data_IF_398625628485
#
_entry.id   IF_398625628485
#
_cell.length_a   1.000
_cell.length_b   1.000
_cell.length_c   1.000
_cell.angle_alpha   90.00
_cell.angle_beta   90.00
_cell.angle_gamma   90.00
#
_symmetry.space_group_name_H-M   'P 1'
#
loop_
_entity.id
_entity.type
_entity.pdbx_description
1 polymer ?
#
# COMPACT_ATOMS: atom_id res chain seq x y z
N UNK A 1 12.74 12.89 2.45
CA UNK A 1 12.88 12.31 1.39
C UNK A 1 12.43 13.31 0.18
N UNK A 2 12.86 14.02 -0.62
CA UNK A 2 12.23 15.23 -1.51
C UNK A 2 11.72 14.20 -2.50
N UNK A 3 10.34 14.86 -3.05
CA UNK A 3 9.38 13.59 -4.08
C UNK A 3 10.33 14.68 -5.30
N UNK A 4 10.61 14.14 -6.62
CA UNK A 4 11.91 14.85 -7.60
C UNK A 4 10.80 15.39 -8.49
N UNK A 5 9.56 15.47 -8.82
CA UNK A 5 8.62 16.24 -9.74
C UNK A 5 6.95 16.20 -9.62
N UNK A 6 6.43 16.91 -10.14
CA UNK A 6 4.86 17.23 -9.80
C UNK A 6 4.44 15.83 -10.00
N UNK A 7 3.16 16.09 -9.72
CA UNK A 7 1.92 14.65 -10.36
C UNK A 7 2.67 13.61 -10.25
N UNK A 8 4.03 13.52 -9.32
CA UNK A 8 4.34 11.97 -9.08
C UNK A 8 3.37 11.08 -8.04
N UNK A 9 3.40 11.28 -6.75
CA UNK A 9 2.98 10.77 -6.04
C UNK A 9 1.48 11.60 -5.26
N UNK A 10 0.40 11.14 -5.15
CA UNK A 10 -1.01 11.87 -4.16
C UNK A 10 -0.93 11.09 -3.02
N UNK A 11 -1.57 12.16 -1.99
CA UNK A 11 -2.14 11.72 -1.09
C UNK A 11 -3.48 11.27 -0.78
N UNK A 12 -4.68 10.23 -0.64
CA UNK A 12 -5.95 9.95 -0.64
C UNK A 12 -6.34 10.07 0.78
N UNK A 13 -7.20 10.86 0.87
CA UNK A 13 -7.48 11.04 2.71
C UNK A 13 -8.98 11.11 2.27
N UNK A 14 -9.89 10.83 3.21
CA UNK A 14 -11.78 10.56 3.48
C UNK A 14 -11.78 11.31 4.72
N UNK A 15 -12.71 12.38 4.56
CA UNK A 15 -13.00 13.79 6.02
C UNK A 15 -14.23 12.93 6.21
N UNK A 16 -14.84 13.00 7.40
CA UNK A 16 -16.45 12.57 7.84
C UNK A 16 -16.62 11.51 9.15
N UNK A 17 -17.74 11.69 9.53
CA UNK A 17 -19.02 12.15 8.82
C UNK A 17 -19.08 13.68 9.33
N UNK A 18 -19.17 14.52 8.47
CA UNK A 18 -19.30 16.03 8.97
C UNK A 18 -21.20 16.16 9.69
N UNK A 19 -21.12 16.70 10.27
CA UNK A 19 -22.72 17.09 11.36
C UNK A 19 -22.39 18.32 11.35
N UNK A 20 -23.72 19.36 10.87
CA UNK A 20 -24.50 19.07 10.01
C UNK A 20 -24.64 18.53 8.55
N UNK A 21 -25.17 18.07 7.89
CA UNK A 21 -24.72 16.87 6.59
C UNK A 21 -25.77 18.56 5.69
N UNK A 22 -24.67 18.71 4.30
CA UNK A 22 -25.33 19.89 3.85
C UNK A 22 -25.62 18.61 2.13
N UNK A 23 -26.84 18.86 2.38
CA UNK A 23 -27.89 18.28 1.14
C UNK A 23 -27.83 16.63 0.63
N UNK A 24 -27.50 15.34 2.20
CA UNK A 24 -27.30 14.68 2.65
C UNK A 24 -25.66 13.69 2.25
N UNK A 25 -24.48 14.89 2.08
CA UNK A 25 -22.95 14.65 1.69
C UNK A 25 -22.80 15.12 3.10
N UNK A 26 -22.12 13.61 3.35
CA UNK A 26 -21.51 13.24 5.08
C UNK A 26 -20.31 12.87 5.06
N UNK A 27 -18.84 12.71 3.89
CA UNK A 27 -17.97 12.91 3.65
C UNK A 27 -17.32 13.41 2.53
N UNK A 28 -15.96 13.99 2.13
CA UNK A 28 -15.41 14.58 1.37
C UNK A 28 -14.33 13.69 1.38
N UNK A 29 -13.89 13.04 0.15
CA UNK A 29 -12.96 12.83 -0.58
C UNK A 29 -11.68 13.77 -1.14
N UNK A 30 -10.88 13.51 -0.45
CA UNK A 30 -9.78 14.88 -1.23
C UNK A 30 -8.57 13.79 -1.69
N UNK A 31 -7.82 14.15 -2.60
CA UNK A 31 -6.78 14.24 -2.77
C UNK A 31 -5.53 15.11 -3.26
N UNK A 32 -4.36 15.39 -2.57
CA UNK A 32 -3.69 16.02 -2.67
C UNK A 32 -2.25 15.74 -3.47
N UNK A 33 -1.70 15.99 -4.62
CA UNK A 33 -0.13 15.38 -4.80
C UNK A 33 0.33 16.63 -3.98
N UNK A 34 1.62 15.79 -3.69
CA UNK A 34 2.86 16.25 -2.96
C UNK A 34 3.55 17.29 -3.06
N UNK A 35 3.96 16.88 -4.41
CA UNK A 35 5.11 18.70 -4.80
C UNK A 35 4.58 20.04 -5.01
N UNK A 36 3.50 20.05 -6.00
CA UNK A 36 2.76 20.85 -5.97
C UNK A 36 1.61 21.62 -5.21
N UNK A 37 0.89 20.47 -3.94
CA UNK A 37 0.06 20.61 -3.27
C UNK A 37 -1.22 21.33 -4.18
N UNK A 38 -1.25 20.66 -5.40
CA UNK A 38 -2.50 20.53 -5.91
C UNK A 38 -3.68 19.75 -4.94
N UNK A 39 -4.98 20.19 -4.53
CA UNK A 39 -5.20 18.99 -3.97
C UNK A 39 -7.13 19.64 -4.84
N UNK A 40 -8.04 17.62 -5.55
CA UNK A 40 -8.93 18.07 -5.57
C UNK A 40 -9.79 17.06 -4.65
N UNK A 41 -10.96 17.78 -4.44
CA UNK A 41 -12.03 17.34 -3.12
C UNK A 41 -13.30 16.51 -4.38
N UNK A 42 -14.12 15.78 -3.93
CA UNK A 42 -15.47 15.67 -4.29
C UNK A 42 -16.47 15.20 -2.57
N UNK A 43 -17.51 16.12 -2.50
CA UNK A 43 -18.63 15.76 -1.74
C UNK A 43 -19.38 14.05 -1.98
N UNK A 44 -19.28 12.93 -0.50
CA UNK A 44 -19.69 11.63 -0.67
C UNK A 44 -20.92 11.83 -0.05
N UNK A 45 -21.66 11.40 -0.07
CA UNK A 45 -23.21 11.06 0.53
C UNK A 45 -22.91 9.64 1.45
N UNK A 46 -22.09 8.60 0.64
CA UNK A 46 -21.54 7.22 1.30
C UNK A 46 -20.64 7.06 0.62
N UNK A 47 -19.13 6.42 1.19
CA UNK A 47 -17.82 6.07 1.17
C UNK A 47 -17.39 4.81 0.39
N UNK A 48 -17.90 4.48 -0.92
CA UNK A 48 -18.34 3.18 -2.04
C UNK A 48 -16.93 2.82 -2.63
N UNK A 49 -15.88 2.00 -2.79
CA UNK A 49 -14.99 1.58 -3.81
C UNK A 49 -15.29 2.51 -5.18
N UNK A 50 -16.57 1.94 -5.37
CA UNK A 50 -17.34 2.80 -6.97
C UNK A 50 -16.77 4.28 -6.65
N UNK A 51 -17.34 4.59 -5.89
CA UNK A 51 -17.41 6.23 -6.25
C UNK A 51 -15.87 6.72 -6.21
N UNK A 52 -14.88 6.52 -5.35
CA UNK A 52 -13.26 6.24 -4.79
C UNK A 52 -12.73 6.04 -6.22
N UNK A 53 -13.23 4.95 -7.30
CA UNK A 53 -12.74 4.12 -8.16
C UNK A 53 -13.33 5.56 -9.27
N UNK A 54 -14.49 5.76 -9.44
CA UNK A 54 -14.66 6.71 -10.34
C UNK A 54 -14.50 7.84 -10.00
N UNK A 55 -14.01 9.01 -9.00
CA UNK A 55 -13.44 9.84 -9.12
C UNK A 55 -11.59 9.14 -9.30
N UNK A 56 -11.02 8.65 -9.14
CA UNK A 56 -9.32 8.63 -9.28
C UNK A 56 -9.89 8.96 -10.79
N UNK A 57 -10.75 7.92 -11.75
CA UNK A 57 -10.62 8.00 -13.03
C UNK A 57 -11.07 8.69 -13.90
N UNK A 58 -11.66 9.44 -13.01
CA UNK A 58 -12.38 10.65 -13.70
C UNK A 58 -11.63 12.30 -13.48
N UNK A 59 -11.09 12.20 -12.11
CA UNK A 59 -10.69 13.51 -11.87
C UNK A 59 -8.98 13.52 -11.46
N UNK A 60 -8.57 12.31 -11.64
CA UNK A 60 -7.16 12.02 -11.46
C UNK A 60 -6.49 11.21 -13.05
N UNK A 61 -6.61 10.59 -13.36
CA UNK A 61 -6.36 9.26 -14.65
C UNK A 61 -6.65 10.62 -15.86
N UNK A 62 -7.70 10.49 -16.32
CA UNK A 62 -8.34 11.49 -17.40
C UNK A 62 -7.60 12.73 -17.80
N UNK A 63 -8.02 13.51 -15.97
CA UNK A 63 -6.80 14.45 -16.75
C UNK A 63 -6.07 14.49 -16.63
N UNK A 64 -4.63 13.88 -15.78
CA UNK A 64 -3.21 14.24 -15.20
C UNK A 64 -2.75 13.08 -16.11
N UNK A 65 -3.39 11.68 -16.84
CA UNK A 65 -3.02 10.93 -17.03
C UNK A 65 -2.67 9.53 -15.75
N UNK A 66 -2.70 8.70 -16.26
CA UNK A 66 -2.16 7.22 -15.40
C UNK A 66 -0.55 8.21 -14.58
N UNK A 67 -0.41 8.46 -13.71
CA UNK A 67 0.49 9.56 -13.22
C UNK A 67 2.13 9.14 -14.11
N UNK A 68 2.89 9.64 -15.12
CA UNK A 68 3.27 9.53 -15.80
C UNK A 68 4.97 9.21 -15.49
N UNK A 69 5.21 8.31 -15.08
CA UNK A 69 6.24 7.31 -15.57
C UNK A 69 6.62 6.34 -14.20
N UNK A 70 7.24 4.84 -15.11
CA UNK A 70 7.19 3.55 -14.68
C UNK A 70 6.34 3.20 -13.45
N UNK A 71 5.91 2.39 -13.05
CA UNK A 71 5.69 1.25 -11.72
C UNK A 71 7.21 1.20 -11.34
N UNK A 72 6.94 0.28 -10.52
CA UNK A 72 8.16 -0.29 -9.85
C UNK A 72 9.44 -1.03 -10.45
N UNK A 73 8.37 -1.33 -12.32
CA UNK A 73 9.23 -1.94 -12.33
C UNK A 73 10.52 -0.92 -13.93
N UNK A 74 9.73 -0.17 -13.92
CA UNK A 74 10.31 1.34 -15.11
C UNK A 74 9.98 0.98 -16.24
N UNK A 75 8.42 0.47 -16.55
CA UNK A 75 7.82 0.81 -17.65
C UNK A 75 5.95 1.24 -17.10
N UNK A 76 5.55 1.88 -17.86
CA UNK A 76 4.17 2.78 -17.72
C UNK A 76 2.84 1.35 -18.23
N UNK A 77 2.01 1.07 -17.61
CA UNK A 77 1.07 0.51 -18.24
C UNK A 77 1.09 0.43 -19.90
N UNK A 78 0.39 1.73 -20.39
CA UNK A 78 0.72 2.28 -22.12
C UNK A 78 1.76 1.67 -22.60
N UNK A 79 2.81 1.90 -22.20
CA UNK A 79 3.68 1.54 -23.21
C UNK A 79 4.33 -0.23 -23.47
N UNK A 80 3.83 -0.62 -22.07
CA UNK A 80 4.18 -2.52 -21.88
C UNK A 80 2.88 -3.11 -22.97
N UNK A 81 1.77 -2.49 -23.44
CA UNK A 81 0.44 -2.33 -23.93
C UNK A 81 0.62 -2.17 -25.54
N UNK A 82 1.36 -1.04 -25.78
CA UNK A 82 1.36 -0.04 -27.18
C UNK A 82 2.66 0.19 -27.65
N UNK A 83 3.67 -0.33 -26.79
CA UNK A 83 4.94 -0.18 -27.46
C UNK A 83 5.37 1.36 -26.96
N UNK A 84 5.44 2.15 -26.76
CA UNK A 84 5.38 3.50 -26.64
C UNK A 84 4.40 4.42 -25.16
N UNK A 85 5.61 5.32 -24.67
CA UNK A 85 4.76 6.06 -23.98
C UNK A 85 3.91 6.83 -24.63
N UNK A 86 2.98 7.20 -23.27
CA UNK A 86 1.43 7.96 -23.60
C UNK A 86 2.21 9.61 -23.50
N UNK A 87 1.79 10.30 -24.88
CA UNK A 87 2.08 12.03 -24.71
C UNK A 87 0.67 12.14 -24.25
N UNK A 88 1.40 12.55 -23.00
CA UNK A 88 0.82 13.71 -21.80
C UNK A 88 -0.22 15.01 -22.76
N UNK A 89 -1.54 15.41 -22.06
CA UNK A 89 -1.47 16.77 -22.71
C UNK A 89 -0.22 17.82 -22.27
N UNK A 90 0.16 18.17 -21.46
CA UNK A 90 1.34 18.85 -21.13
C UNK A 90 2.03 18.89 -22.08
N UNK A 91 2.82 17.85 -22.80
CA UNK A 91 3.64 17.62 -24.01
C UNK A 91 3.38 18.11 -25.38
N UNK A 92 1.67 18.20 -25.23
CA UNK A 92 0.72 19.18 -26.60
C UNK A 92 1.17 20.24 -26.70
N UNK A 93 1.33 20.96 -24.82
CA UNK A 93 1.56 22.75 -24.88
C UNK A 93 2.57 22.63 -24.32
N UNK A 94 4.03 22.17 -24.05
CA UNK A 94 4.74 22.72 -24.29
C UNK A 94 5.69 20.95 -24.79
N UNK A 95 5.89 21.13 -26.35
CA UNK A 95 6.56 19.77 -27.10
C UNK A 95 8.15 19.70 -25.97
N UNK A 96 7.80 18.28 -26.08
CA UNK A 96 9.45 18.10 -26.08
C UNK A 96 9.92 17.60 -26.97
N UNK A 97 11.34 17.24 -26.99
CA UNK A 97 12.30 17.29 -28.21
C UNK A 97 11.78 15.77 -29.19
N UNK A 98 10.81 14.52 -28.51
CA UNK A 98 10.22 13.80 -29.10
C UNK A 98 8.81 14.12 -29.94
N UNK A 99 8.51 14.89 -29.13
CA UNK A 99 7.13 15.66 -30.13
C UNK A 99 7.56 16.29 -31.22
N UNK A 100 8.43 17.54 -31.20
CA UNK A 100 9.04 18.17 -32.02
C UNK A 100 9.56 17.79 -32.78
N UNK A 101 10.48 16.44 -32.75
CA UNK A 101 11.12 15.19 -33.83
C UNK A 101 9.87 15.20 -34.97
N UNK A 102 8.79 14.30 -34.26
CA UNK A 102 7.92 13.83 -34.95
C UNK A 102 7.02 14.65 -35.56
N UNK A 103 6.82 16.45 -35.25
CA UNK A 103 5.92 17.15 -35.87
C UNK A 103 6.62 17.80 -36.99
N UNK A 104 7.53 17.38 -37.27
CA UNK A 104 8.94 18.34 -38.36
C UNK A 104 9.00 17.29 -39.73
N UNK A 105 8.32 16.51 -39.55
CA UNK A 105 8.82 15.37 -40.88
C UNK A 105 7.56 15.37 -41.51
N UNK A 106 7.46 15.34 -42.83
CA UNK A 106 6.38 15.11 -43.67
C UNK A 106 6.59 13.31 -43.72
N UNK A 107 5.67 12.80 -42.52
CA UNK A 107 5.81 11.46 -42.35
C UNK A 107 4.60 10.70 -43.34
N UNK A 108 5.73 10.40 -44.60
CA UNK A 108 4.84 8.82 -45.70
C UNK A 108 4.64 8.04 -44.69
N UNK A 109 3.03 7.27 -45.01
CA UNK A 109 2.89 5.56 -44.39
C UNK A 109 3.62 4.48 -44.30
N UNK A 110 4.60 4.86 -44.89
CA UNK A 110 5.82 3.65 -44.86
C UNK A 110 6.37 4.08 -43.47
N UNK A 111 7.35 5.24 -43.69
CA UNK A 111 7.86 5.68 -42.45
C UNK A 111 7.48 5.57 -41.10
N UNK A 112 6.14 6.05 -41.14
CA UNK A 112 5.51 5.39 -39.84
C UNK A 112 4.96 4.03 -39.38
N UNK A 113 4.92 3.34 -40.37
CA UNK A 113 4.70 1.71 -40.38
C UNK A 113 6.60 0.97 -39.56
N UNK A 114 7.27 1.57 -40.16
CA UNK A 114 8.79 1.19 -39.62
C UNK A 114 8.84 1.68 -38.30
N UNK A 115 8.59 2.89 -38.04
CA UNK A 115 9.01 3.66 -36.73
C UNK A 115 7.85 2.62 -35.90
N UNK A 116 7.14 2.01 -36.10
CA UNK A 116 5.90 1.37 -34.97
C UNK A 116 6.27 -0.16 -34.77
N UNK A 117 6.97 -0.30 -36.06
CA UNK A 117 7.72 -1.55 -36.18
C UNK A 117 9.02 -2.00 -35.27
N UNK A 118 10.00 -0.49 -35.46
CA UNK A 118 10.60 -0.84 -33.98
C UNK A 118 10.46 -0.32 -32.66
N UNK A 119 9.06 0.06 -32.31
CA UNK A 119 8.64 0.50 -31.10
C UNK A 119 8.10 -0.83 -31.07
N UNK A 120 7.50 -2.04 -31.30
CA UNK A 120 6.80 -3.16 -31.05
C UNK A 120 8.39 -4.37 -31.00
N UNK A 121 9.41 -4.69 -31.73
CA UNK A 121 10.65 -5.21 -31.79
C UNK A 121 10.54 -5.38 -30.02
N UNK A 122 11.09 -4.10 -28.89
CA UNK A 122 11.41 -4.14 -27.84
C UNK A 122 10.62 -4.05 -26.90
N UNK A 123 9.64 -4.73 -27.17
CA UNK A 123 8.17 -4.68 -25.99
C UNK A 123 8.04 -5.93 -25.66
N UNK A 124 8.36 -7.26 -26.17
CA UNK A 124 8.18 -8.29 -25.17
C UNK A 124 9.57 -8.07 -24.22
N UNK A 125 10.69 -7.71 -24.62
CA UNK A 125 11.72 -7.29 -23.75
C UNK A 125 11.56 -6.29 -22.52
N UNK A 126 10.38 -5.16 -22.82
CA UNK A 126 10.18 -4.70 -21.84
C UNK A 126 9.30 -5.14 -21.03
N UNK A 127 8.39 -6.17 -21.00
CA UNK A 127 8.01 -7.15 -20.10
C UNK A 127 7.78 -7.74 -19.47
N UNK A 128 9.58 -8.70 -20.10
CA UNK A 128 9.66 -9.88 -19.23
C UNK A 128 10.67 -8.72 -17.90
N UNK A 129 11.52 -7.72 -18.69
CA UNK A 129 12.05 -6.36 -17.61
C UNK A 129 11.03 -6.17 -16.48
N UNK A 130 9.86 -5.58 -16.85
CA UNK A 130 9.33 -5.29 -15.94
C UNK A 130 8.88 -6.62 -15.01
N UNK A 131 8.33 -7.54 -15.74
CA UNK A 131 7.98 -8.77 -14.95
C UNK A 131 9.13 -9.36 -13.66
N UNK A 132 10.46 -9.46 -14.10
CA UNK A 132 11.46 -9.44 -13.33
C UNK A 132 11.92 -8.18 -12.28
N UNK A 133 11.90 -7.33 -12.59
CA UNK A 133 11.99 -5.85 -11.36
C UNK A 133 10.81 -6.11 -10.44
N UNK A 134 9.25 -6.16 -11.09
CA UNK A 134 8.59 -6.92 -10.16
C UNK A 134 8.51 -7.98 -9.00
N UNK A 135 8.87 -9.35 -9.70
CA UNK A 135 9.50 -9.92 -8.99
C UNK A 135 10.35 -9.94 -7.80
N UNK A 136 11.69 -9.01 -8.11
CA UNK A 136 12.45 -9.31 -7.46
C UNK A 136 12.20 -7.61 -6.17
N UNK A 137 11.14 -7.10 -6.34
CA UNK A 137 10.13 -6.04 -5.55
C UNK A 137 9.59 -6.77 -4.40
N UNK A 138 8.89 -7.54 -4.69
CA UNK A 138 7.99 -8.76 -3.93
C UNK A 138 8.86 -9.31 -3.31
N UNK A 139 10.31 -9.88 -3.96
CA UNK A 139 11.21 -10.38 -2.96
C UNK A 139 11.81 -9.40 -1.66
N UNK A 140 12.01 -8.26 -2.13
CA UNK A 140 12.40 -7.50 -1.21
C UNK A 140 11.68 -7.06 -0.10
N UNK A 141 10.43 -7.27 -0.12
CA UNK A 141 9.16 -6.68 0.48
C UNK A 141 9.78 -7.89 1.58
N UNK A 142 9.07 -9.52 0.95
CA UNK A 142 8.86 -10.49 1.91
C UNK A 142 10.60 -10.72 2.51
N UNK A 143 11.74 -10.29 2.29
CA UNK A 143 12.94 -10.51 2.73
C UNK A 143 12.79 -8.98 3.98
N UNK A 144 12.44 -8.09 4.00
CA UNK A 144 12.32 -6.73 4.67
C UNK A 144 11.23 -7.47 5.78
N UNK A 145 10.13 -7.93 5.43
CA UNK A 145 9.29 -8.56 6.56
C UNK A 145 9.54 -9.89 7.16
N UNK A 146 10.53 -10.71 6.77
CA UNK A 146 10.83 -11.57 7.71
C UNK A 146 11.93 -11.34 8.18
N UNK A 147 12.86 -10.66 7.57
CA UNK A 147 13.92 -9.86 9.50
C UNK A 147 13.17 -9.13 10.35
N UNK A 148 12.20 -8.36 10.09
CA UNK A 148 11.51 -7.97 10.96
C UNK A 148 10.64 -8.77 12.12
N UNK A 149 10.28 -9.85 11.52
CA UNK A 149 9.64 -11.01 12.04
C UNK A 149 10.09 -11.98 13.07
N UNK A 150 10.70 -11.32 13.99
CA UNK A 150 11.40 -12.00 15.10
C UNK A 150 10.35 -13.18 15.73
N UNK A 151 9.67 -14.38 15.47
CA UNK A 151 9.29 -15.83 15.64
C UNK A 151 9.47 -16.02 17.11
N UNK A 152 9.13 -15.55 17.75
CA UNK A 152 9.07 -16.02 19.42
C UNK A 152 8.57 -17.49 20.01
N UNK A 153 9.46 -17.96 19.55
CA UNK A 153 9.17 -19.58 19.96
C UNK A 153 8.85 -19.63 21.55
N UNK A 154 8.54 -20.73 22.40
CA UNK A 154 8.42 -20.16 24.02
C UNK A 154 8.59 -22.12 24.13
N UNK A 155 9.26 -22.07 25.14
CA UNK A 155 9.45 -23.40 25.83
C UNK A 155 8.55 -23.84 26.96
N UNK A 156 8.31 -25.06 26.95
CA UNK A 156 7.74 -25.69 28.52
C UNK A 156 8.54 -25.67 29.86
N UNK A 157 7.76 -25.18 30.56
CA UNK A 157 9.05 -24.58 32.05
C UNK A 157 8.79 -23.00 31.56
N UNK A 158 8.92 -22.37 30.76
CA UNK A 158 9.56 -20.71 30.68
C UNK A 158 8.39 -19.72 31.25
N UNK A 159 8.88 -19.23 31.59
CA UNK A 159 7.95 -17.70 32.54
C UNK A 159 7.61 -17.03 31.08
N UNK A 160 6.15 -16.13 31.26
CA UNK A 160 6.11 -15.18 30.13
C UNK A 160 4.84 -14.81 30.68
N UNK A 161 4.94 -13.49 29.79
CA UNK A 161 3.59 -12.31 30.27
C UNK A 161 2.52 -12.35 29.39
N UNK A 162 1.39 -12.29 29.84
CA UNK A 162 -0.10 -12.61 29.14
C UNK A 162 -0.22 -10.83 29.20
N UNK A 163 -0.97 -10.79 27.51
CA UNK A 163 -1.44 -9.75 27.27
C UNK A 163 -2.97 -9.67 28.14
N UNK A 164 -3.21 -8.32 28.52
CA UNK A 164 -4.24 -8.13 29.48
C UNK A 164 -6.10 -8.49 28.20
N UNK A 165 -6.94 -8.94 28.93
CA UNK A 165 -8.01 -9.07 28.62
C UNK A 165 -9.01 -8.04 27.42
N UNK A 166 -8.80 -6.64 27.73
CA UNK A 166 -9.37 -5.41 27.12
C UNK A 166 -7.84 -4.64 26.26
N UNK A 167 -7.03 -5.43 25.98
CA UNK A 167 -5.90 -5.37 25.14
C UNK A 167 -6.26 -6.35 24.05
N UNK A 168 -6.27 -7.62 24.21
CA UNK A 168 -6.69 -8.95 23.48
C UNK A 168 -8.08 -8.88 22.99
N UNK A 169 -9.27 -8.00 23.55
CA UNK A 169 -10.29 -8.00 23.34
C UNK A 169 -10.65 -6.39 22.56
N UNK A 170 -9.37 -5.83 22.12
CA UNK A 170 -9.73 -4.30 21.91
C UNK A 170 -10.60 -3.20 22.53
N UNK A 171 -10.99 -3.18 23.97
CA UNK A 171 -11.52 -2.72 25.04
C UNK A 171 -10.80 -1.84 25.59
N UNK A 172 -11.76 -0.13 25.78
CA UNK A 172 -11.37 0.40 27.18
C UNK A 172 -10.56 -0.15 27.83
N UNK A 173 -9.52 0.23 28.81
CA UNK A 173 -8.69 -0.06 29.57
C UNK A 173 -9.67 0.37 30.69
N UNK A 174 -9.81 -0.22 32.10
CA UNK A 174 -10.05 0.19 33.30
C UNK A 174 -9.94 1.46 33.73
N UNK A 175 -8.41 1.67 33.72
CA UNK A 175 -8.01 2.96 33.85
C UNK A 175 -6.60 3.34 33.25
N UNK A 176 -6.16 4.66 32.78
CA UNK A 176 -5.03 5.09 32.33
C UNK A 176 -3.65 4.79 32.72
N UNK A 177 -3.95 3.58 34.14
CA UNK A 177 -2.55 3.02 34.67
C UNK A 177 -2.81 1.42 34.46
N UNK A 178 -3.82 1.23 33.91
CA UNK A 178 -4.04 -0.46 33.91
C UNK A 178 -3.09 -1.10 33.14
N UNK A 179 -2.32 -1.82 33.80
CA UNK A 179 -1.28 -2.86 32.96
C UNK A 179 -1.72 -3.38 31.32
N UNK A 180 -0.41 -3.62 30.37
CA UNK A 180 -1.69 -4.10 29.21
C UNK A 180 -1.14 -5.79 29.02
N UNK A 181 -0.21 -5.94 30.62
CA UNK A 181 0.30 -7.23 30.53
C UNK A 181 0.06 -7.74 31.92
N UNK A 182 -0.44 -8.98 31.89
CA UNK A 182 -0.79 -9.52 33.30
C UNK A 182 -0.01 -10.33 33.52
N UNK A 183 0.35 -10.70 34.73
CA UNK A 183 0.80 -11.57 35.94
C UNK A 183 2.31 -12.52 34.89
N UNK A 184 2.99 -13.09 35.95
CA UNK A 184 4.07 -14.33 35.23
C UNK A 184 2.86 -15.89 35.55
N UNK A 185 3.26 -16.16 33.79
CA UNK A 185 2.43 -17.54 33.80
C UNK A 185 3.76 -18.30 33.26
N UNK A 186 3.42 -19.69 33.83
CA UNK A 186 4.46 -20.36 32.96
C UNK A 186 4.26 -21.34 31.91
N UNK A 187 4.33 -21.35 30.92
CA UNK A 187 4.34 -22.36 29.45
C UNK A 187 4.10 -23.71 30.54
N UNK A 188 2.80 -24.47 30.00
CA UNK A 188 2.69 -25.82 30.34
C UNK A 188 2.73 -26.91 29.18
N UNK A 189 2.25 -26.50 28.17
CA UNK A 189 2.36 -27.14 26.51
C UNK A 189 2.87 -26.54 25.97
N UNK A 190 3.83 -26.54 24.76
CA UNK A 190 3.47 -25.49 23.54
C UNK A 190 2.75 -26.47 22.38
N UNK A 191 1.75 -25.44 22.03
CA UNK A 191 1.23 -26.46 20.40
C UNK A 191 1.89 -26.55 19.26
N UNK A 192 2.47 -27.18 18.03
CA UNK A 192 3.30 -26.99 17.06
C UNK A 192 2.29 -25.73 16.01
N UNK A 193 0.97 -25.31 16.36
CA UNK A 193 0.10 -24.65 16.36
C UNK A 193 0.59 -22.89 16.03
N UNK A 194 0.98 -22.67 17.20
CA UNK A 194 1.84 -21.21 17.91
C UNK A 194 0.58 -20.96 19.03
N UNK A 195 -0.01 -21.85 19.67
CA UNK A 195 -1.18 -22.05 20.78
C UNK A 195 -0.67 -22.55 22.04
N UNK A 196 -0.35 -21.78 23.31
CA UNK A 196 0.10 -22.28 24.31
C UNK A 196 -0.93 -22.28 25.47
N UNK A 197 -0.13 -23.70 26.49
CA UNK A 197 -1.46 -23.64 27.79
C UNK A 197 -0.43 -22.82 28.43
N UNK A 198 -1.10 -22.58 29.65
CA UNK A 198 -0.40 -21.49 30.73
C UNK A 198 -1.25 -22.18 31.97
N UNK A 199 0.00 -21.77 33.17
CA UNK A 199 -0.49 -21.92 34.73
C UNK A 199 0.17 -20.82 35.00
N UNK A 200 -0.54 -20.46 36.14
CA UNK A 200 -0.02 -19.36 37.14
C UNK A 200 1.22 -19.61 38.13
N UNK A 201 1.75 -19.38 39.03
CA UNK A 201 2.68 -19.57 39.91
C UNK A 201 1.95 -20.35 40.84
N UNK A 202 0.48 -20.33 41.08
CA UNK A 202 0.00 -21.03 42.19
C UNK A 202 -0.51 -21.81 41.95
N UNK A 203 -0.18 -23.03 40.82
CA UNK A 203 -0.66 -24.22 40.12
C UNK A 203 -2.22 -23.86 39.62
N UNK A 204 -2.62 -23.09 39.29
CA UNK A 204 -4.05 -22.73 38.31
C UNK A 204 -4.11 -23.07 36.85
N UNK A 205 -4.42 -24.05 36.55
CA UNK A 205 -4.13 -24.11 34.95
C UNK A 205 -5.11 -23.34 34.81
N UNK A 206 -4.78 -22.20 33.27
CA UNK A 206 -5.83 -21.87 32.28
C UNK A 206 -6.45 -22.84 31.38
N UNK A 207 -7.76 -22.77 31.14
CA UNK A 207 -8.71 -23.40 30.64
C UNK A 207 -7.97 -23.36 29.23
N UNK A 208 -8.67 -22.24 28.44
CA UNK A 208 -7.76 -21.52 27.17
C UNK A 208 -6.83 -21.41 26.73
N UNK A 209 -6.10 -21.90 25.71
CA UNK A 209 -4.79 -21.98 25.47
C UNK A 209 -4.86 -20.80 24.49
N UNK A 210 -3.76 -19.85 24.67
CA UNK A 210 -3.39 -18.63 24.07
C UNK A 210 -1.96 -18.34 23.12
N UNK A 211 -2.87 -17.50 22.00
CA UNK A 211 -1.29 -17.40 20.86
C UNK A 211 -0.58 -16.75 21.32
N UNK A 212 0.50 -16.98 20.40
CA UNK A 212 1.83 -16.59 21.01
C UNK A 212 1.89 -14.90 20.70
N UNK A 213 0.83 -14.26 19.97
CA UNK A 213 1.27 -13.03 19.45
C UNK A 213 0.82 -12.08 20.93
N UNK A 214 0.11 -12.69 21.60
CA UNK A 214 -0.40 -12.45 23.24
C UNK A 214 0.13 -12.76 24.14
N UNK A 215 1.80 -13.18 24.09
CA UNK A 215 2.69 -13.76 25.16
C UNK A 215 3.91 -12.52 24.92
N UNK A 216 4.92 -12.28 25.94
CA UNK A 216 5.84 -12.07 26.04
C UNK A 216 6.65 -12.85 26.98
N UNK A 217 8.50 -12.72 26.52
CA UNK A 217 9.00 -13.31 27.42
C UNK A 217 9.00 -12.44 28.78
N UNK A 218 8.97 -13.22 30.07
CA UNK A 218 9.04 -12.81 31.22
C UNK A 218 10.82 -12.54 31.66
N UNK A 219 11.34 -10.94 32.08
CA UNK A 219 12.59 -10.75 32.16
C UNK A 219 12.82 -10.47 33.50
N UNK A 220 13.92 -11.16 34.44
CA UNK A 220 13.67 -10.76 36.05
C UNK A 220 14.77 -9.92 36.22
#
# INVERSE_FOLDING_TARGET
MTKPWPFHTWGLDLIGPINPASGGYIWILVVTEYFTKWVEAIPLRRVTGVAVANFIREHIITRFGTTGEPTTTGFTPFSLVYGTDTISPTQLVVPNPRVMQGSELEVNANMCAEAWMTDLEGLDEARELAKARSQRNYQKMANVYSKTLRVRVFVEGQMVLKAAEFVRRGLPSLSKFSPNWDGSYIIQKAHGSGYYRLFKSDGTILVDPINEKWLKYYYS
#
